data_IF_278107784600
#
_entry.id   IF_278107784600
#
_cell.length_a   1.000
_cell.length_b   1.000
_cell.length_c   1.000
_cell.angle_alpha   90.00
_cell.angle_beta   90.00
_cell.angle_gamma   90.00
#
_symmetry.space_group_name_H-M   'P 1'
#
loop_
_entity.id
_entity.type
_entity.pdbx_description
1 polymer ?
#
# COMPACT_ATOMS: atom_id res chain seq x y z
N UNK A 1 -8.29 30.20 23.22
CA UNK A 1 -7.60 28.82 22.88
C UNK A 1 -7.01 27.74 24.08
N UNK A 2 -6.85 27.13 24.10
CA UNK A 2 -5.86 26.64 25.09
C UNK A 2 -5.38 25.66 24.26
N UNK A 3 -3.96 25.14 25.12
CA UNK A 3 -2.80 24.46 24.60
C UNK A 3 -3.23 23.36 25.42
N UNK A 4 -3.07 22.07 24.97
CA UNK A 4 -2.81 20.51 25.68
C UNK A 4 -1.55 20.07 25.35
N UNK A 5 -0.31 19.95 25.95
CA UNK A 5 0.74 19.15 25.71
C UNK A 5 0.78 17.73 26.59
N UNK A 6 1.29 16.58 25.96
CA UNK A 6 1.70 15.56 26.72
C UNK A 6 2.33 14.30 25.58
N UNK A 7 3.39 14.12 27.08
CA UNK A 7 4.28 13.04 26.17
C UNK A 7 3.70 11.49 26.09
N UNK A 8 4.17 11.10 25.15
CA UNK A 8 3.60 9.58 24.51
C UNK A 8 5.06 9.00 24.96
N UNK A 9 4.56 8.31 26.24
CA UNK A 9 6.11 7.29 26.74
C UNK A 9 5.66 5.96 26.03
N UNK A 10 4.83 5.55 25.47
CA UNK A 10 4.32 4.00 25.04
C UNK A 10 5.01 3.82 23.40
N UNK A 11 5.26 4.95 23.16
CA UNK A 11 6.02 4.67 21.74
C UNK A 11 6.74 4.50 21.75
N UNK A 12 7.68 3.44 20.51
CA UNK A 12 9.04 3.21 20.53
C UNK A 12 9.04 4.43 19.37
N UNK A 13 10.61 4.88 19.07
CA UNK A 13 11.16 5.92 18.72
C UNK A 13 11.95 5.10 18.08
N UNK A 14 11.34 3.45 17.20
CA UNK A 14 11.63 2.90 15.62
C UNK A 14 10.56 2.72 15.19
N UNK A 15 10.13 4.18 14.57
CA UNK A 15 8.95 4.19 13.06
C UNK A 15 9.62 3.18 12.43
N UNK A 16 8.20 2.98 11.97
CA UNK A 16 8.63 1.92 10.32
C UNK A 16 8.90 2.74 9.30
N UNK A 17 9.77 3.11 8.84
CA UNK A 17 9.79 4.12 7.86
C UNK A 17 9.48 3.44 6.33
N UNK A 18 9.31 2.86 6.19
CA UNK A 18 8.67 2.05 5.37
C UNK A 18 7.39 3.15 4.42
N UNK A 19 6.76 3.71 4.72
CA UNK A 19 5.76 4.98 4.13
C UNK A 19 6.57 5.71 4.00
N UNK A 20 8.24 5.81 4.35
CA UNK A 20 8.60 7.25 4.03
C UNK A 20 10.04 7.25 2.96
N UNK A 21 10.47 7.87 2.27
CA UNK A 21 11.46 8.04 1.73
C UNK A 21 13.05 7.44 2.77
N UNK A 22 13.89 6.57 1.67
CA UNK A 22 15.47 7.22 2.87
C UNK A 22 15.68 8.35 3.46
N UNK A 23 16.60 8.18 4.58
CA UNK A 23 16.86 9.36 5.12
C UNK A 23 15.85 10.20 5.92
N UNK A 24 14.94 10.33 5.80
CA UNK A 24 14.11 11.07 7.08
C UNK A 24 13.96 11.08 8.52
N UNK A 25 14.51 12.17 8.79
CA UNK A 25 14.42 11.99 10.56
C UNK A 25 12.96 12.56 11.61
N UNK A 26 13.00 11.64 12.44
CA UNK A 26 11.72 11.90 13.47
C UNK A 26 11.24 13.06 13.31
N UNK A 27 12.25 13.91 13.85
CA UNK A 27 11.91 15.25 13.63
C UNK A 27 11.11 16.28 12.75
N UNK A 28 11.35 15.59 11.24
CA UNK A 28 10.74 16.05 10.31
C UNK A 28 9.51 16.13 9.75
N UNK A 29 8.92 14.92 10.87
CA UNK A 29 7.44 14.72 10.71
C UNK A 29 6.64 14.82 11.59
N UNK A 30 5.27 15.45 10.93
CA UNK A 30 4.16 16.04 11.90
C UNK A 30 3.00 15.55 11.78
N UNK A 31 2.79 14.56 12.50
CA UNK A 31 0.95 13.46 12.59
C UNK A 31 -0.01 14.32 13.33
N UNK A 32 -0.85 14.74 11.91
CA UNK A 32 -2.09 16.03 12.78
C UNK A 32 -3.38 15.49 12.25
N UNK A 33 -4.30 15.76 12.99
CA UNK A 33 -5.52 15.44 12.81
C UNK A 33 -6.67 17.23 12.99
N UNK A 34 -8.02 16.80 12.20
CA UNK A 34 -9.14 18.13 12.77
C UNK A 34 -10.06 18.04 12.85
N UNK A 35 -10.34 18.76 14.04
CA UNK A 35 -12.07 18.41 14.48
C UNK A 35 -12.54 19.81 13.70
N UNK A 36 -13.77 20.08 13.10
CA UNK A 36 -14.46 21.16 12.61
C UNK A 36 -15.84 21.36 13.23
N UNK A 37 -16.82 22.48 13.06
CA UNK A 37 -18.08 22.29 13.49
C UNK A 37 -19.14 22.22 12.45
N UNK A 38 -18.29 21.74 11.78
CA UNK A 38 -19.37 20.55 10.10
C UNK A 38 -18.55 20.70 9.02
N UNK A 39 -18.89 20.22 8.02
CA UNK A 39 -18.10 19.51 6.78
C UNK A 39 -17.54 20.49 5.73
N UNK A 40 -18.54 21.48 5.40
CA UNK A 40 -18.58 22.66 4.76
C UNK A 40 -17.12 23.86 5.28
N UNK A 41 -16.15 23.98 5.24
CA UNK A 41 -15.25 25.03 5.34
C UNK A 41 -15.38 26.61 5.39
N UNK A 42 -16.71 26.42 4.21
CA UNK A 42 -17.32 27.88 3.82
C UNK A 42 -18.31 28.17 4.84
N UNK A 43 -19.18 27.32 5.69
CA UNK A 43 -20.44 27.66 6.62
C UNK A 43 -19.70 27.58 8.24
N UNK A 44 -18.33 26.43 8.27
CA UNK A 44 -18.31 26.12 9.36
C UNK A 44 -16.32 26.35 9.71
N UNK A 45 -15.81 26.15 11.13
CA UNK A 45 -14.71 26.65 11.45
C UNK A 45 -13.94 24.86 11.59
N UNK A 46 -12.82 25.39 12.56
CA UNK A 46 -11.85 24.38 12.82
C UNK A 46 -11.96 24.76 14.31
N UNK A 47 -12.00 23.78 15.37
CA UNK A 47 -12.28 24.09 17.13
C UNK A 47 -11.38 23.08 17.29
N UNK A 48 -10.50 22.14 16.54
CA UNK A 48 -9.69 21.55 17.20
C UNK A 48 -8.41 20.79 16.49
N UNK A 49 -7.25 21.56 16.77
CA UNK A 49 -5.91 20.80 15.73
C UNK A 49 -5.63 19.84 16.53
N UNK A 50 -4.96 18.64 16.52
CA UNK A 50 -4.03 18.24 17.08
C UNK A 50 -2.84 17.23 16.45
N UNK A 51 -1.82 17.65 16.64
CA UNK A 51 -0.70 16.74 16.19
C UNK A 51 0.35 16.24 17.24
N UNK A 52 0.83 15.26 16.61
CA UNK A 52 2.26 14.91 17.27
C UNK A 52 3.29 14.63 16.53
N UNK A 53 4.80 14.96 16.93
CA UNK A 53 5.80 15.27 16.22
C UNK A 53 6.95 14.36 17.37
N UNK A 54 7.77 13.86 16.77
CA UNK A 54 9.31 13.66 17.59
C UNK A 54 9.76 15.05 18.46
N UNK A 55 10.24 15.29 19.86
CA UNK A 55 10.82 15.91 20.45
C UNK A 55 12.67 15.63 20.87
N UNK A 56 13.23 15.71 19.89
CA UNK A 56 14.72 15.50 20.06
C UNK A 56 15.52 15.73 21.71
N UNK A 57 14.84 16.85 22.66
CA UNK A 57 14.80 17.14 23.58
C UNK A 57 14.41 16.63 24.56
N UNK A 58 13.05 15.50 24.80
CA UNK A 58 12.67 14.21 25.58
C UNK A 58 13.38 13.50 24.84
N UNK A 59 13.56 12.83 23.93
CA UNK A 59 13.77 11.56 23.06
C UNK A 59 12.49 11.00 22.98
N UNK A 60 11.68 11.43 22.75
CA UNK A 60 10.30 11.05 23.09
C UNK A 60 8.69 11.57 22.00
N UNK A 61 7.83 11.05 21.38
CA UNK A 61 6.74 11.82 20.93
C UNK A 61 6.11 12.64 21.91
N UNK A 62 5.71 13.49 21.11
CA UNK A 62 4.69 14.43 22.07
C UNK A 62 3.47 14.99 21.04
N UNK A 63 2.38 14.62 22.01
CA UNK A 63 1.16 15.36 21.30
C UNK A 63 0.76 16.62 21.77
N UNK A 64 0.09 17.70 20.82
CA UNK A 64 -0.18 19.18 20.90
C UNK A 64 -1.20 19.32 20.49
N UNK A 65 -2.20 19.95 21.12
CA UNK A 65 -3.18 19.97 20.46
C UNK A 65 -4.18 21.60 20.86
N UNK A 66 -4.26 22.07 20.26
CA UNK A 66 -5.01 23.44 20.31
C UNK A 66 -6.31 23.82 20.22
N UNK A 67 -7.10 23.80 20.92
CA UNK A 67 -8.65 23.72 21.47
C UNK A 67 -9.21 25.01 21.22
N UNK A 68 -10.69 25.48 20.54
CA UNK A 68 -11.02 26.64 20.84
C UNK A 68 -11.85 26.72 21.57
N UNK A 69 -12.28 27.74 22.77
CA UNK A 69 -12.93 27.89 23.83
C UNK A 69 -13.98 28.35 23.47
N UNK A 70 -14.00 28.61 22.62
CA UNK A 70 -15.81 29.43 21.69
C UNK A 70 -15.64 29.23 20.46
N UNK A 71 -16.50 29.69 19.80
CA UNK A 71 -17.30 29.93 17.89
C UNK A 71 -16.65 31.04 17.71
N UNK A 72 -15.91 32.05 18.64
CA UNK A 72 -15.33 33.34 17.98
C UNK A 72 -14.04 33.05 17.15
N UNK A 73 -14.64 33.55 16.05
CA UNK A 73 -13.31 33.37 14.87
C UNK A 73 -11.64 34.08 15.00
N UNK A 74 -11.53 34.91 15.99
CA UNK A 74 -10.43 35.02 16.84
C UNK A 74 -9.62 33.51 17.25
N UNK A 75 -10.47 33.05 18.09
CA UNK A 75 -10.13 31.38 18.30
C UNK A 75 -9.70 30.59 17.69
N UNK A 76 -10.04 30.40 16.50
CA UNK A 76 -10.01 29.85 15.01
C UNK A 76 -8.49 30.75 14.50
N UNK A 77 -8.63 31.70 14.65
CA UNK A 77 -7.13 32.10 13.83
C UNK A 77 -5.91 31.98 14.68
N UNK A 78 -5.95 32.10 15.86
CA UNK A 78 -5.23 31.69 17.44
C UNK A 78 -4.42 30.30 16.63
N UNK A 79 -5.37 29.18 16.52
CA UNK A 79 -5.22 27.70 16.26
C UNK A 79 -4.31 27.84 15.02
N UNK A 80 -5.22 28.18 13.83
CA UNK A 80 -4.65 28.36 12.47
C UNK A 80 -2.95 28.72 12.96
N UNK A 81 -2.93 29.76 13.40
CA UNK A 81 -1.72 30.74 13.67
C UNK A 81 -0.71 29.81 14.24
N UNK A 82 -1.02 28.77 15.21
CA UNK A 82 -0.18 27.43 16.26
C UNK A 82 0.28 26.67 15.45
N UNK A 83 -0.96 25.56 14.76
CA UNK A 83 -0.40 25.17 13.65
C UNK A 83 0.16 25.52 12.82
N UNK A 84 0.97 26.49 12.14
CA UNK A 84 1.60 27.10 11.11
C UNK A 84 2.90 26.71 11.66
N UNK A 85 2.74 27.65 12.71
CA UNK A 85 4.48 27.59 13.51
C UNK A 85 4.89 26.58 13.72
N UNK A 86 4.15 25.28 14.26
CA UNK A 86 4.50 23.80 14.05
C UNK A 86 5.15 23.32 12.91
N UNK A 87 3.84 22.96 12.44
CA UNK A 87 4.35 22.87 10.60
C UNK A 87 5.68 23.38 9.72
N UNK A 88 6.02 24.55 10.40
CA UNK A 88 7.23 25.20 9.21
C UNK A 88 8.52 24.78 8.77
N UNK A 89 8.72 24.01 10.39
CA UNK A 89 10.02 23.18 10.55
C UNK A 89 9.95 21.95 9.97
N UNK A 90 8.61 21.56 9.71
CA UNK A 90 8.36 20.35 8.99
C UNK A 90 8.57 19.32 8.03
N UNK A 91 9.15 18.46 7.27
CA UNK A 91 9.26 17.96 5.81
C UNK A 91 7.73 17.40 5.04
N UNK A 92 7.48 16.65 6.31
CA UNK A 92 5.98 15.96 6.13
C UNK A 92 4.96 16.32 7.12
N UNK A 93 3.58 16.12 6.73
CA UNK A 93 2.36 16.27 6.95
C UNK A 93 2.13 14.72 6.90
N UNK A 94 1.73 14.04 7.80
CA UNK A 94 1.19 12.71 8.21
C UNK A 94 -0.11 12.74 8.51
N UNK A 95 -1.70 12.31 7.81
CA UNK A 95 -2.38 12.27 8.20
C UNK A 95 -3.27 11.15 7.70
N UNK A 96 -4.55 10.68 8.14
CA UNK A 96 -5.51 9.45 7.55
C UNK A 96 -6.72 10.30 6.87
N UNK A 97 -6.53 10.29 4.83
CA UNK A 97 -7.63 10.72 4.48
C UNK A 97 -7.81 11.90 4.47
N UNK A 98 -6.75 13.14 4.79
CA UNK A 98 -6.36 14.14 4.90
C UNK A 98 -6.48 14.83 3.44
N UNK A 99 -6.21 14.00 2.93
CA UNK A 99 -5.97 14.67 1.21
C UNK A 99 -7.21 15.41 0.67
N UNK A 100 -8.51 14.16 1.16
CA UNK A 100 -9.67 14.24 1.17
C UNK A 100 -10.32 15.45 1.71
N UNK A 101 -9.77 15.66 2.63
CA UNK A 101 -10.79 16.15 3.94
C UNK A 101 -10.19 17.42 4.39
N UNK A 102 -9.06 17.30 5.22
CA UNK A 102 -8.38 18.03 6.16
C UNK A 102 -7.27 19.16 5.53
N UNK A 103 -6.87 18.71 4.68
CA UNK A 103 -5.54 19.93 3.65
C UNK A 103 -6.66 20.60 3.23
N UNK A 104 -7.94 20.02 2.41
CA UNK A 104 -8.37 21.03 1.04
C UNK A 104 -9.34 21.88 2.33
N UNK A 105 -9.72 21.61 3.61
CA UNK A 105 -10.44 22.51 4.40
C UNK A 105 -9.62 23.63 5.25
N UNK A 106 -8.49 23.13 5.43
CA UNK A 106 -7.55 24.39 6.54
C UNK A 106 -7.37 25.37 5.09
N UNK A 107 -6.82 24.86 3.88
CA UNK A 107 -6.28 25.54 2.75
C UNK A 107 -7.41 26.76 2.55
N UNK A 108 -8.77 26.36 2.33
CA UNK A 108 -9.60 27.05 2.46
C UNK A 108 -9.99 28.79 3.68
N UNK A 109 -9.92 27.21 5.10
CA UNK A 109 -9.92 28.42 6.46
C UNK A 109 -8.69 29.49 6.45
N UNK A 110 -7.27 28.69 6.15
CA UNK A 110 -6.02 30.00 5.69
C UNK A 110 -6.82 30.89 4.94
N UNK A 111 -7.28 30.99 3.71
CA UNK A 111 -7.02 31.81 2.63
C UNK A 111 -8.48 32.80 3.11
N UNK A 112 -9.68 32.41 3.58
CA UNK A 112 -10.70 33.01 3.98
C UNK A 112 -9.87 33.92 5.26
N UNK A 113 -9.62 33.60 6.32
CA UNK A 113 -8.91 34.12 7.20
C UNK A 113 -7.48 35.15 6.96
N UNK A 114 -7.07 35.09 5.61
CA UNK A 114 -5.88 35.67 5.15
C UNK A 114 -4.65 35.48 5.95
N UNK A 115 -4.43 34.32 5.94
CA UNK A 115 -3.22 33.56 6.57
C UNK A 115 -2.58 33.21 5.92
N UNK A 116 -1.19 33.34 5.99
CA UNK A 116 0.08 32.40 4.92
C UNK A 116 -0.53 30.90 5.76
N UNK A 117 -0.23 29.72 4.72
CA UNK A 117 -0.22 28.59 5.65
C UNK A 117 1.55 27.57 4.73
N UNK A 118 2.05 26.89 5.56
CA UNK A 118 2.96 25.99 5.68
C UNK A 118 2.45 24.75 4.57
N UNK A 119 1.62 24.65 4.06
CA UNK A 119 0.77 23.45 3.57
C UNK A 119 1.55 22.93 2.52
N UNK A 120 1.58 23.57 1.65
CA UNK A 120 2.29 23.93 0.09
C UNK A 120 3.66 23.51 0.05
N UNK A 121 4.80 24.11 1.55
CA UNK A 121 6.08 23.36 1.73
C UNK A 121 6.37 22.07 2.35
N UNK A 122 5.38 21.42 2.71
CA UNK A 122 5.24 20.27 3.52
C UNK A 122 5.07 18.91 2.36
N UNK A 123 5.69 18.10 1.89
CA UNK A 123 5.05 17.13 1.56
C UNK A 123 3.54 16.19 2.12
N UNK A 124 3.03 15.93 1.39
CA UNK A 124 1.24 14.98 2.68
C UNK A 124 1.91 13.42 2.17
N UNK A 125 1.89 13.17 3.10
CA UNK A 125 1.56 11.72 3.13
C UNK A 125 0.28 10.74 3.97
N UNK A 126 -0.84 10.65 2.89
CA UNK A 126 -1.89 10.08 3.35
C UNK A 126 -1.92 8.58 3.63
N UNK A 127 -2.01 8.33 5.29
CA UNK A 127 -1.98 6.92 5.33
C UNK A 127 -2.64 6.07 4.81
N UNK A 128 -4.10 6.74 4.74
CA UNK A 128 -5.39 6.12 4.03
C UNK A 128 -4.95 5.42 2.26
N UNK A 129 -4.30 6.14 1.60
CA UNK A 129 -4.10 6.43 -0.20
C UNK A 129 -2.47 5.19 0.03
N UNK A 130 -1.84 5.15 1.36
CA UNK A 130 -0.42 4.32 1.17
C UNK A 130 -0.81 3.34 1.75
N UNK A 131 -1.81 2.66 2.43
CA UNK A 131 -2.47 1.45 3.08
C UNK A 131 -3.58 0.72 1.42
N UNK A 132 -4.52 1.28 0.85
CA UNK A 132 -5.16 1.44 0.05
C UNK A 132 -4.29 0.91 -1.53
N UNK A 133 -3.00 1.50 -1.77
CA UNK A 133 -1.64 1.16 -2.65
C UNK A 133 -1.73 -0.75 -2.64
N UNK A 134 -2.23 -0.94 -1.36
CA UNK A 134 -1.88 -2.61 -1.51
C UNK A 134 -3.26 -3.07 -1.43
N UNK A 135 -4.46 -2.94 -2.32
CA UNK A 135 -5.87 -3.58 -1.72
C UNK A 135 -6.26 -4.55 -1.62
N UNK A 136 -5.30 -5.55 -2.03
CA UNK A 136 -5.53 -7.27 -2.03
C UNK A 136 -5.22 -7.81 -0.41
N UNK A 137 -4.71 -6.82 0.25
CA UNK A 137 -4.49 -7.39 1.59
C UNK A 137 -6.04 -7.22 2.48
N UNK A 138 -6.68 -6.01 1.99
CA UNK A 138 -7.70 -5.33 2.94
C UNK A 138 -9.06 -5.21 2.13
N UNK A 139 -9.28 -5.78 1.42
CA UNK A 139 -10.45 -5.73 0.18
C UNK A 139 -11.54 -6.60 1.30
N UNK A 140 -11.19 -7.72 2.26
CA UNK A 140 -12.39 -8.22 3.13
C UNK A 140 -12.34 -7.01 4.04
N UNK A 141 -11.75 -6.31 4.43
CA UNK A 141 -12.33 -5.39 5.35
C UNK A 141 -13.68 -4.54 5.20
N UNK A 142 -14.87 -4.34 6.39
CA UNK A 142 -16.05 -4.05 6.06
C UNK A 142 -16.25 -2.58 5.60
N UNK A 143 -15.25 -2.18 5.83
CA UNK A 143 -15.01 -0.42 5.71
C UNK A 143 -13.09 -0.30 5.55
N UNK A 144 -12.68 0.55 5.22
CA UNK A 144 -11.70 1.08 4.89
C UNK A 144 -11.34 2.55 6.20
N UNK A 145 -12.27 2.43 7.47
CA UNK A 145 -11.97 3.89 8.10
C UNK A 145 -10.61 3.45 9.12
N UNK A 146 -10.25 4.73 9.47
CA UNK A 146 -8.98 4.22 10.21
C UNK A 146 -9.59 3.72 11.54
N UNK A 147 -10.74 3.88 12.18
CA UNK A 147 -11.11 2.74 13.65
C UNK A 147 -11.08 1.60 12.94
N UNK A 148 -11.46 1.00 11.67
CA UNK A 148 -11.19 -0.31 11.22
C UNK A 148 -10.29 -0.84 11.19
N UNK A 149 -9.18 -0.12 10.86
CA UNK A 149 -7.72 -0.29 10.64
C UNK A 149 -6.84 -0.38 12.28
N UNK A 150 -7.59 0.68 12.75
CA UNK A 150 -6.97 0.67 14.31
C UNK A 150 -7.51 -0.84 14.69
N UNK A 151 -8.43 -1.69 14.86
CA UNK A 151 -8.97 -2.75 15.13
C UNK A 151 -8.08 -4.05 14.28
N UNK A 152 -8.10 -3.91 13.22
CA UNK A 152 -7.11 -4.75 12.62
C UNK A 152 -5.45 -4.61 13.24
N UNK A 153 -4.81 -3.48 13.87
CA UNK A 153 -3.90 -3.41 14.53
C UNK A 153 -4.28 -3.65 16.19
N UNK A 154 -5.00 -4.34 16.59
CA UNK A 154 -5.50 -4.14 17.70
C UNK A 154 -5.11 -3.05 18.83
N UNK A 155 -5.59 -1.75 18.12
CA UNK A 155 -4.95 -0.90 19.04
C UNK A 155 -6.05 -0.55 20.32
N UNK A 156 -5.56 -0.39 21.29
CA UNK A 156 -6.66 -0.42 22.46
C UNK A 156 -7.28 1.51 22.18
N UNK A 157 -8.10 1.66 21.30
CA UNK A 157 -9.18 3.36 21.41
C UNK A 157 -9.46 3.22 22.78
N UNK A 158 -9.61 4.44 23.12
CA UNK A 158 -10.16 4.79 24.55
C UNK A 158 -11.52 5.42 24.43
N UNK A 159 -11.55 6.47 23.18
CA UNK A 159 -12.78 6.97 23.05
C UNK A 159 -13.67 6.47 21.94
N UNK A 160 -15.00 6.72 22.58
CA UNK A 160 -16.35 6.06 21.32
C UNK A 160 -16.73 7.14 21.25
N UNK A 161 -16.75 8.18 20.70
CA UNK A 161 -17.64 9.49 19.94
C UNK A 161 -17.45 9.59 18.47
N UNK A 162 -18.23 9.59 18.01
CA UNK A 162 -18.26 9.76 16.84
C UNK A 162 -18.00 11.42 16.20
N UNK A 163 -17.52 11.81 14.78
CA UNK A 163 -17.33 12.93 14.51
C UNK A 163 -18.73 13.58 14.75
N UNK A 164 -19.64 13.33 14.66
CA UNK A 164 -21.26 14.01 14.88
C UNK A 164 -21.61 14.48 16.16
N UNK A 165 -20.98 13.20 16.84
CA UNK A 165 -21.08 13.65 18.33
C UNK A 165 -19.74 14.70 19.11
N UNK A 166 -18.61 14.61 18.65
CA UNK A 166 -17.78 15.58 18.55
C UNK A 166 -18.32 17.25 18.36
N UNK A 167 -18.74 17.44 17.33
CA UNK A 167 -19.53 18.38 17.12
C UNK A 167 -20.61 18.61 18.73
N UNK A 168 -21.37 17.79 18.15
CA UNK A 168 -22.45 18.07 19.79
C UNK A 168 -21.36 18.52 20.64
N UNK A 169 -20.42 17.89 21.07
CA UNK A 169 -19.81 18.07 22.39
C UNK A 169 -19.22 18.98 22.47
N UNK A 170 -18.32 19.58 21.36
CA UNK A 170 -17.86 21.00 21.45
C UNK A 170 -18.86 22.12 21.56
N UNK A 171 -20.23 21.88 20.94
CA UNK A 171 -21.14 22.99 21.34
C UNK A 171 -21.51 23.25 22.32
N UNK A 172 -21.45 21.98 23.19
CA UNK A 172 -21.76 22.00 24.56
C UNK A 172 -20.74 22.38 25.68
N UNK A 173 -19.50 22.44 25.40
CA UNK A 173 -18.13 22.65 25.80
C UNK A 173 -18.46 24.34 25.66
N UNK A 174 -18.59 24.76 24.25
CA UNK A 174 -19.02 26.13 24.16
C UNK A 174 -19.49 27.55 24.67
N UNK A 175 -20.68 26.25 25.46
CA UNK A 175 -21.61 27.44 26.36
C UNK A 175 -21.21 26.98 27.57
N UNK A 176 -20.64 25.42 28.02
CA UNK A 176 -20.64 25.17 29.42
C UNK A 176 -19.26 25.57 30.35
N UNK A 177 -18.40 25.54 29.18
CA UNK A 177 -16.81 25.50 29.77
C UNK A 177 -16.40 24.20 30.55
N UNK A 178 -17.19 23.30 30.39
CA UNK A 178 -17.35 21.72 31.62
C UNK A 178 -15.83 21.38 31.27
N UNK A 179 -14.99 20.82 31.90
CA UNK A 179 -13.99 20.02 32.18
C UNK A 179 -14.19 18.62 31.65
N UNK A 180 -15.11 18.07 31.87
CA UNK A 180 -15.05 16.73 31.53
C UNK A 180 -15.62 16.67 29.88
N UNK A 181 -16.07 17.48 29.30
CA UNK A 181 -16.54 17.71 28.30
C UNK A 181 -14.72 18.18 27.40
N UNK A 182 -14.25 18.92 27.80
CA UNK A 182 -12.76 19.31 27.31
C UNK A 182 -12.29 17.99 26.82
N UNK A 183 -12.24 17.18 28.24
CA UNK A 183 -11.39 15.98 28.30
C UNK A 183 -11.72 15.17 27.15
N UNK A 184 -13.21 14.77 27.00
CA UNK A 184 -13.44 14.09 26.09
C UNK A 184 -13.46 14.39 24.53
N UNK A 185 -13.20 15.78 24.36
CA UNK A 185 -12.73 16.38 23.09
C UNK A 185 -11.42 15.77 22.96
N UNK A 186 -10.25 16.65 23.93
CA UNK A 186 -8.93 16.10 23.84
C UNK A 186 -8.86 14.23 23.46
N UNK A 187 -9.63 13.34 24.01
CA UNK A 187 -8.95 12.35 24.13
C UNK A 187 -9.25 11.70 22.93
N UNK A 188 -10.89 12.31 22.11
CA UNK A 188 -11.39 11.88 21.02
C UNK A 188 -10.16 12.17 19.87
N UNK A 189 -9.84 12.86 19.65
CA UNK A 189 -8.69 13.61 18.80
C UNK A 189 -7.28 12.92 19.10
N UNK A 190 -6.50 12.51 20.47
CA UNK A 190 -5.30 12.30 20.74
C UNK A 190 -5.75 10.53 20.36
N UNK A 191 -6.51 10.09 20.46
CA UNK A 191 -6.87 8.72 19.94
C UNK A 191 -6.53 8.61 18.29
N UNK A 192 -7.24 9.34 17.70
CA UNK A 192 -6.86 9.60 16.08
C UNK A 192 -5.49 9.75 15.90
N UNK A 193 -4.83 10.55 16.17
CA UNK A 193 -3.58 10.85 16.19
C UNK A 193 -2.68 9.10 16.87
N UNK A 194 -2.74 8.60 18.03
CA UNK A 194 -2.30 7.42 18.60
C UNK A 194 -2.60 6.71 17.43
N UNK A 195 -3.76 6.57 16.87
CA UNK A 195 -4.34 5.30 16.01
C UNK A 195 -3.41 5.56 14.75
N UNK A 196 -3.30 6.48 13.85
CA UNK A 196 -2.26 6.46 12.76
C UNK A 196 -1.38 6.05 13.00
N UNK A 197 0.04 6.59 14.34
CA UNK A 197 1.22 5.89 15.04
C UNK A 197 0.90 4.16 15.08
N UNK A 198 0.04 3.91 15.04
CA UNK A 198 -0.24 2.58 15.61
C UNK A 198 -0.70 1.48 14.15
N UNK A 199 -1.15 2.30 12.94
CA UNK A 199 -0.73 1.68 11.54
C UNK A 199 0.41 2.00 11.07
N UNK A 200 1.38 2.29 11.21
CA UNK A 200 2.54 2.57 10.82
C UNK A 200 3.17 1.22 10.45
N UNK A 201 3.28 0.32 10.93
CA UNK A 201 3.76 -1.07 11.47
C UNK A 201 3.21 -1.87 9.63
N UNK A 202 2.22 -1.38 9.58
CA UNK A 202 1.62 -2.26 8.29
C UNK A 202 2.27 -1.66 7.18
N UNK A 203 3.09 -0.58 6.93
CA UNK A 203 4.08 0.09 6.02
C UNK A 203 4.89 -1.06 5.97
N UNK A 204 5.27 -1.80 6.16
CA UNK A 204 6.26 -3.23 6.00
C UNK A 204 5.68 -4.37 4.91
N UNK A 205 4.27 -4.06 4.74
CA UNK A 205 3.69 -4.74 3.76
C UNK A 205 4.96 -4.18 2.18
N UNK A 206 5.01 -3.26 2.34
CA UNK A 206 6.01 -2.21 0.89
C UNK A 206 7.24 -3.13 0.47
N UNK A 207 7.36 -4.08 1.33
CA UNK A 207 8.95 -4.58 1.05
C UNK A 207 8.68 -5.30 0.04
N UNK A 208 7.52 -6.36 0.39
CA UNK A 208 7.12 -6.88 -1.32
C UNK A 208 7.43 -6.33 -2.26
N UNK A 209 6.98 -4.66 -2.23
CA UNK A 209 7.07 -4.13 -3.57
C UNK A 209 8.05 -3.64 -4.19
N UNK A 210 9.17 -3.62 -2.65
CA UNK A 210 10.31 -2.90 -2.84
C UNK A 210 11.83 -3.76 -2.72
N UNK A 211 11.30 -5.53 -3.09
CA UNK A 211 12.22 -6.56 -3.26
C UNK A 211 13.40 -6.33 -1.49
N UNK A 212 12.75 -5.82 -0.87
CA UNK A 212 13.02 -6.02 0.69
C UNK A 212 13.23 -7.27 1.68
N UNK A 213 13.43 -8.32 0.82
CA UNK A 213 13.04 -9.93 1.19
C UNK A 213 14.05 -10.72 0.74
N UNK A 214 14.39 -11.69 1.11
CA UNK A 214 14.72 -12.71 0.87
C UNK A 214 14.19 -13.89 1.10
N UNK A 215 14.67 -14.92 -0.37
CA UNK A 215 13.97 -15.91 -0.87
C UNK A 215 14.89 -17.40 0.03
N UNK A 216 13.81 -17.82 0.40
CA UNK A 216 14.40 -18.67 1.45
C UNK A 216 14.08 -20.40 0.71
N UNK A 217 13.01 -20.81 0.17
CA UNK A 217 12.72 -22.14 -0.46
C UNK A 217 11.54 -21.64 -1.65
N UNK A 218 11.98 -22.63 -2.55
CA UNK A 218 11.11 -22.78 -3.72
C UNK A 218 10.77 -24.07 -3.93
N UNK A 219 9.80 -24.62 -3.81
CA UNK A 219 9.06 -26.25 -3.86
C UNK A 219 7.89 -26.57 -4.55
N UNK A 220 7.71 -27.95 -4.83
CA UNK A 220 6.39 -27.94 -5.42
C UNK A 220 5.39 -28.98 -4.29
N UNK A 221 4.63 -28.42 -4.32
CA UNK A 221 3.31 -29.17 -3.29
C UNK A 221 2.30 -29.87 -4.06
N UNK A 222 1.49 -30.67 -3.11
CA UNK A 222 0.18 -30.94 -3.53
C UNK A 222 -0.70 -30.39 -2.45
N UNK A 223 -1.50 -30.14 -2.65
CA UNK A 223 -2.72 -29.68 -1.82
C UNK A 223 -4.12 -29.84 -2.76
N UNK A 224 -5.36 -29.92 -1.85
CA UNK A 224 -6.45 -30.16 -2.82
C UNK A 224 -6.96 -28.92 -2.91
N UNK A 225 -7.53 -28.81 -3.64
CA UNK A 225 -8.52 -27.31 -4.29
C UNK A 225 -9.52 -27.20 -3.40
N UNK A 226 -10.70 -26.23 -3.52
CA UNK A 226 -11.56 -25.97 -3.33
C UNK A 226 -13.04 -27.19 -3.77
N UNK A 227 -12.42 -28.07 -4.72
CA UNK A 227 -13.43 -29.02 -5.48
C UNK A 227 -13.06 -30.51 -4.68
N UNK A 228 -11.62 -30.69 -3.85
CA UNK A 228 -10.95 -31.60 -3.27
C UNK A 228 -10.25 -32.37 -3.78
N UNK A 229 -10.01 -31.92 -5.63
CA UNK A 229 -8.64 -32.34 -6.50
C UNK A 229 -7.45 -32.16 -5.99
N UNK A 230 -6.71 -33.08 -6.72
CA UNK A 230 -4.92 -32.30 -5.96
C UNK A 230 -4.92 -31.80 -6.83
N UNK A 231 -4.35 -30.55 -6.56
CA UNK A 231 -3.38 -29.73 -7.68
C UNK A 231 -1.92 -29.37 -7.01
N UNK A 232 -1.33 -29.63 -8.40
CA UNK A 232 -0.16 -29.22 -7.77
C UNK A 232 0.33 -27.40 -7.50
N UNK A 233 1.29 -26.98 -7.00
CA UNK A 233 1.64 -25.66 -6.71
C UNK A 233 3.01 -25.67 -6.29
N UNK A 234 3.39 -24.73 -6.98
CA UNK A 234 5.04 -24.12 -6.23
C UNK A 234 4.47 -22.92 -5.13
N UNK A 235 5.22 -23.55 -4.17
CA UNK A 235 5.41 -22.30 -2.78
C UNK A 235 6.85 -21.70 -2.84
N UNK A 236 6.37 -20.84 -2.74
CA UNK A 236 7.76 -19.80 -2.04
C UNK A 236 7.82 -19.41 -0.83
N UNK A 237 8.70 -19.61 -0.47
CA UNK A 237 8.78 -19.01 0.77
C UNK A 237 9.63 -17.72 0.92
N UNK A 238 9.18 -16.57 1.91
CA UNK A 238 9.84 -15.29 1.41
C UNK A 238 10.46 -15.20 2.77
N UNK A 239 11.21 -14.32 3.25
CA UNK A 239 11.39 -13.82 4.54
C UNK A 239 11.93 -12.22 4.62
N UNK A 240 10.59 -11.41 5.09
CA UNK A 240 11.48 -9.62 5.01
C UNK A 240 12.05 -9.44 6.14
N UNK A 241 12.64 -8.23 5.88
CA UNK A 241 13.80 -7.75 7.00
C UNK A 241 13.33 -7.34 8.15
N UNK A 242 11.82 -6.83 8.45
CA UNK A 242 11.18 -6.45 9.62
C UNK A 242 9.59 -7.14 9.15
N UNK A 243 9.13 -7.51 10.82
CA UNK A 243 7.51 -8.45 10.45
C UNK A 243 6.72 -7.92 11.03
N UNK A 244 5.88 -8.02 9.85
CA UNK A 244 4.18 -7.75 9.43
C UNK A 244 3.44 -7.79 10.87
N UNK A 245 2.75 -6.85 11.47
CA UNK A 245 2.13 -7.05 12.98
C UNK A 245 1.15 -7.56 13.14
N UNK A 246 0.44 -8.03 12.26
CA UNK A 246 -1.15 -8.86 11.89
C UNK A 246 -0.97 -10.07 11.26
N UNK A 247 -1.27 -11.13 11.05
CA UNK A 247 -1.80 -12.25 10.01
C UNK A 247 -2.21 -11.72 8.62
N UNK A 248 -1.80 -11.57 7.41
CA UNK A 248 -2.36 -10.91 6.45
C UNK A 248 -2.53 -11.57 5.27
N UNK A 249 -3.62 -12.14 4.47
CA UNK A 249 -3.65 -12.83 3.48
C UNK A 249 -4.12 -12.00 2.07
N UNK A 250 -3.97 -12.28 0.61
CA UNK A 250 -4.34 -11.90 -0.21
C UNK A 250 -4.82 -12.86 -1.26
N UNK A 251 -5.76 -13.14 -2.08
CA UNK A 251 -6.16 -14.04 -3.41
C UNK A 251 -6.12 -12.95 -4.57
N UNK A 252 -5.17 -12.94 -5.40
CA UNK A 252 -5.40 -12.21 -6.68
C UNK A 252 -6.01 -13.35 -7.93
N UNK A 253 -6.41 -14.54 -7.53
CA UNK A 253 -7.15 -15.57 -8.89
C UNK A 253 -5.83 -16.28 -9.21
N UNK A 254 -4.80 -15.91 -9.35
CA UNK A 254 -3.80 -16.55 -10.05
C UNK A 254 -2.26 -16.90 -8.80
N UNK A 255 -2.58 -16.40 -7.58
CA UNK A 255 -1.84 -17.13 -6.62
C UNK A 255 -2.33 -16.95 -5.41
N UNK A 256 -1.54 -16.82 -4.29
CA UNK A 256 -2.68 -16.85 -2.96
C UNK A 256 -1.09 -16.94 -2.01
N UNK A 257 -1.77 -15.30 -1.73
CA UNK A 257 -0.66 -14.79 -0.28
C UNK A 257 -0.94 -15.26 0.56
N UNK A 258 -0.19 -15.26 1.87
CA UNK A 258 -0.39 -15.11 3.43
C UNK A 258 1.13 -14.56 3.77
N UNK A 259 1.03 -13.71 4.71
CA UNK A 259 1.89 -13.13 5.39
C UNK A 259 1.68 -13.50 7.11
N UNK A 260 2.58 -13.88 7.18
CA UNK A 260 2.76 -14.47 9.53
C UNK A 260 4.08 -13.42 9.79
N UNK A 261 4.26 -12.32 10.32
CA UNK A 261 5.27 -11.84 10.81
C UNK A 261 6.61 -11.53 9.78
N UNK A 262 7.33 -12.15 9.64
CA UNK A 262 8.70 -11.90 8.67
C UNK A 262 8.58 -12.77 7.66
N UNK A 263 7.31 -14.20 7.85
CA UNK A 263 7.28 -14.80 7.10
C UNK A 263 6.23 -14.91 6.04
N UNK A 264 6.61 -14.72 4.61
CA UNK A 264 5.93 -14.82 3.59
C UNK A 264 5.37 -16.39 2.54
N UNK A 265 4.75 -16.75 2.31
CA UNK A 265 4.01 -17.75 1.14
C UNK A 265 3.17 -17.50 -0.01
N UNK A 266 3.80 -17.73 -1.20
CA UNK A 266 3.25 -17.48 -2.20
C UNK A 266 2.83 -18.42 -2.76
N UNK A 267 1.45 -19.43 -2.78
CA UNK A 267 1.22 -20.47 -3.57
C UNK A 267 0.55 -20.08 -4.91
N UNK A 268 1.28 -20.84 -5.97
CA UNK A 268 0.73 -20.44 -7.45
C UNK A 268 0.33 -21.86 -8.01
N UNK A 269 -0.57 -22.12 -8.69
CA UNK A 269 -0.81 -23.24 -9.22
C UNK A 269 -0.29 -23.51 -10.52
N UNK A 270 -0.02 -24.85 -10.66
CA UNK A 270 1.06 -25.26 -11.95
C UNK A 270 0.32 -25.93 -13.01
N UNK A 271 0.60 -24.72 -14.24
CA UNK A 271 0.04 -25.47 -15.72
C UNK A 271 0.52 -26.71 -15.95
N UNK A 272 -0.08 -27.42 -16.37
CA UNK A 272 0.56 -28.59 -17.32
C UNK A 272 0.42 -28.58 -18.71
N UNK A 273 0.65 -28.42 -19.78
CA UNK A 273 0.39 -28.46 -21.28
C UNK A 273 1.16 -28.03 -22.02
N UNK A 274 0.78 -27.81 -23.18
CA UNK A 274 2.07 -27.37 -24.31
C UNK A 274 1.28 -25.73 -24.91
N UNK A 275 2.39 -25.25 -24.61
CA UNK A 275 2.51 -23.77 -24.88
C UNK A 275 3.20 -23.39 -26.15
N UNK A 276 3.28 -21.87 -26.56
CA UNK A 276 3.74 -21.69 -27.76
C UNK A 276 4.92 -20.16 -27.24
N UNK A 277 6.24 -20.26 -27.80
CA UNK A 277 6.69 -19.59 -27.78
C UNK A 277 7.07 -18.46 -29.19
N UNK A 278 6.76 -17.49 -29.42
CA UNK A 278 6.84 -16.49 -30.47
C UNK A 278 7.70 -16.22 -30.64
N UNK A 279 8.55 -15.95 -31.55
CA UNK A 279 9.95 -15.34 -32.14
C UNK A 279 9.12 -13.84 -32.70
N UNK A 280 9.83 -12.45 -32.45
CA UNK A 280 9.31 -11.25 -32.56
C UNK A 280 10.29 -10.91 -33.92
N UNK A 281 11.11 -11.78 -34.65
CA UNK A 281 11.85 -11.31 -35.93
C UNK A 281 11.12 -12.24 -37.23
N UNK A 282 9.75 -12.78 -36.81
CA UNK A 282 9.18 -13.83 -38.16
C UNK A 282 9.33 -13.40 -39.53
N UNK A 283 9.91 -12.02 -40.16
CA UNK A 283 10.29 -12.21 -41.09
C UNK A 283 11.58 -12.72 -41.14
N UNK A 284 12.53 -13.53 -40.78
CA UNK A 284 13.50 -14.41 -40.72
C UNK A 284 13.22 -16.13 -40.83
N UNK A 285 11.92 -16.39 -40.35
CA UNK A 285 11.60 -17.67 -40.23
C UNK A 285 10.81 -18.16 -41.70
N UNK A 286 10.53 -19.46 -41.22
CA UNK A 286 9.31 -20.13 -41.90
C UNK A 286 8.75 -20.77 -41.52
N UNK A 287 7.45 -21.20 -41.44
CA UNK A 287 6.51 -21.43 -40.83
C UNK A 287 6.32 -23.15 -41.75
N UNK A 288 6.46 -24.39 -40.73
CA UNK A 288 6.54 -25.58 -41.27
C UNK A 288 4.72 -26.15 -41.09
N UNK A 289 3.93 -26.70 -42.15
CA UNK A 289 2.58 -26.98 -41.38
C UNK A 289 2.32 -28.17 -40.94
N UNK A 290 3.10 -29.41 -41.47
CA UNK A 290 3.15 -30.54 -40.92
C UNK A 290 3.48 -30.70 -39.29
N UNK A 291 4.69 -29.86 -39.07
CA UNK A 291 5.26 -29.41 -38.06
C UNK A 291 4.60 -28.17 -37.07
N UNK A 292 4.09 -27.64 -37.25
CA UNK A 292 3.21 -26.64 -36.56
C UNK A 292 3.74 -26.13 -36.10
N UNK A 293 5.27 -26.00 -36.51
CA UNK A 293 6.41 -24.79 -36.18
C UNK A 293 7.15 -24.10 -36.93
N UNK A 294 7.70 -22.84 -36.39
CA UNK A 294 8.36 -22.19 -37.04
C UNK A 294 10.03 -22.50 -37.01
N UNK A 295 11.00 -22.55 -38.15
CA UNK A 295 12.38 -22.54 -38.59
C UNK A 295 12.60 -21.58 -39.01
N UNK A 296 14.37 -21.05 -38.71
CA UNK A 296 14.78 -20.38 -39.03
C UNK A 296 15.10 -20.18 -40.57
N UNK A 297 15.46 -18.99 -41.11
CA UNK A 297 15.54 -19.00 -43.10
C UNK A 297 17.00 -19.97 -43.21
N UNK A 298 17.72 -20.20 -42.15
CA UNK A 298 18.91 -20.48 -42.28
C UNK A 298 19.09 -21.95 -43.24
N UNK A 299 18.48 -22.47 -41.47
CA UNK A 299 18.33 -24.27 -41.10
C UNK A 299 16.95 -24.63 -42.31
N UNK A 300 15.95 -23.33 -42.65
CA UNK A 300 14.71 -23.87 -43.93
C UNK A 300 15.07 -23.92 -45.00
N UNK A 301 16.59 -23.69 -45.46
CA UNK A 301 17.38 -23.27 -46.91
C UNK A 301 17.67 -24.70 -47.48
N UNK A 302 17.51 -26.26 -46.87
CA UNK A 302 17.70 -26.98 -46.83
C UNK A 302 16.65 -27.89 -47.04
N UNK A 303 15.10 -27.21 -46.82
CA UNK A 303 14.00 -28.15 -46.89
C UNK A 303 13.49 -28.13 -48.10
N UNK A 304 12.47 -28.71 -48.59
CA UNK A 304 11.63 -28.38 -49.87
C UNK A 304 10.51 -27.30 -49.77
N UNK A 305 10.88 -26.59 -51.04
CA UNK A 305 10.19 -25.42 -50.78
C UNK A 305 8.59 -25.69 -50.49
N UNK A 306 7.79 -26.67 -50.88
CA UNK A 306 6.29 -27.23 -50.66
C UNK A 306 6.28 -27.63 -49.41
N UNK A 307 7.07 -27.76 -48.64
CA UNK A 307 6.89 -28.03 -47.31
C UNK A 307 7.14 -26.51 -46.12
N UNK A 308 7.37 -25.89 -46.70
CA UNK A 308 7.50 -24.59 -46.13
C UNK A 308 6.65 -23.07 -46.56
N UNK A 309 6.34 -22.54 -45.71
CA UNK A 309 5.42 -21.10 -45.83
C UNK A 309 6.17 -19.82 -45.01
N UNK A 310 5.95 -18.88 -45.92
CA UNK A 310 6.57 -17.90 -44.92
C UNK A 310 5.86 -17.50 -43.74
N UNK A 311 7.31 -17.12 -42.72
CA UNK A 311 6.27 -16.81 -41.67
C UNK A 311 5.27 -16.00 -41.13
N UNK A 312 4.11 -15.44 -40.73
CA UNK A 312 3.81 -14.35 -40.43
C UNK A 312 3.87 -14.14 -38.37
N UNK A 313 3.69 -13.10 -37.70
CA UNK A 313 3.44 -12.90 -36.23
C UNK A 313 3.40 -14.04 -35.31
N UNK A 314 1.56 -14.06 -35.98
CA UNK A 314 0.76 -15.53 -35.70
C UNK A 314 1.44 -16.84 -35.76
N UNK A 315 2.48 -16.88 -36.94
CA UNK A 315 2.55 -18.84 -37.03
C UNK A 315 4.28 -18.60 -36.68
N UNK A 316 4.66 -17.51 -36.25
CA UNK A 316 6.46 -17.70 -36.31
C UNK A 316 6.09 -18.11 -34.54
N UNK A 317 6.57 -19.36 -34.35
CA UNK A 317 6.57 -19.74 -32.51
C UNK A 317 7.54 -21.51 -32.95
N UNK A 318 7.33 -21.75 -31.66
CA UNK A 318 7.53 -23.30 -31.44
C UNK A 318 7.33 -23.62 -30.47
N UNK A 319 6.65 -24.78 -30.03
CA UNK A 319 5.63 -25.17 -29.06
C UNK A 319 6.86 -25.91 -27.98
N UNK A 320 6.24 -25.86 -27.02
CA UNK A 320 7.12 -26.47 -25.47
C UNK A 320 6.08 -26.88 -24.41
N UNK A 321 6.45 -28.30 -24.22
CA UNK A 321 5.37 -28.86 -23.84
C UNK A 321 6.13 -29.37 -22.08
N UNK A 322 5.23 -29.08 -21.37
CA UNK A 322 6.01 -29.35 -20.21
C UNK A 322 4.93 -28.41 -19.01
N UNK A 323 5.80 -28.25 -17.89
CA UNK A 323 5.11 -27.55 -16.91
C UNK A 323 5.10 -26.01 -16.68
N UNK A 324 4.10 -25.16 -16.11
CA UNK A 324 4.40 -23.58 -16.50
C UNK A 324 3.66 -22.60 -15.54
N UNK A 325 3.90 -22.00 -14.94
CA UNK A 325 3.83 -21.00 -13.87
C UNK A 325 3.30 -19.29 -14.80
N UNK A 326 2.09 -19.15 -14.33
CA UNK A 326 1.17 -18.34 -15.10
C UNK A 326 2.33 -16.37 -14.21
N UNK A 327 2.43 -15.89 -15.69
CA UNK A 327 3.60 -14.69 -15.76
C UNK A 327 2.61 -13.15 -15.93
N UNK A 328 1.97 -12.85 -14.86
CA UNK A 328 1.71 -11.48 -15.48
C UNK A 328 2.93 -10.31 -15.45
N UNK A 329 2.70 -9.22 -16.68
CA UNK A 329 3.95 -8.25 -16.78
C UNK A 329 5.00 -8.73 -17.34
N UNK A 330 6.06 -7.87 -17.30
CA UNK A 330 7.07 -8.71 -18.27
C UNK A 330 8.51 -9.25 -17.35
N UNK A 331 8.84 -10.49 -16.77
CA UNK A 331 9.53 -11.41 -15.92
C UNK A 331 10.69 -10.86 -17.02
N UNK A 332 11.45 -11.08 -16.46
CA UNK A 332 13.31 -11.30 -17.58
C UNK A 332 13.61 -12.76 -17.72
N UNK A 333 11.79 -13.13 -18.24
CA UNK A 333 12.15 -14.52 -18.58
C UNK A 333 11.58 -14.92 -20.38
N UNK A 334 11.36 -15.94 -20.87
CA UNK A 334 10.69 -16.10 -22.34
C UNK A 334 9.27 -16.51 -21.65
N UNK A 335 8.72 -15.82 -22.23
CA UNK A 335 6.91 -15.55 -22.20
C UNK A 335 6.69 -16.61 -23.22
N UNK A 336 5.65 -17.49 -22.68
CA UNK A 336 4.81 -18.44 -23.34
C UNK A 336 3.41 -18.23 -23.49
N UNK A 337 2.95 -18.47 -24.77
CA UNK A 337 1.32 -18.10 -24.35
C UNK A 337 0.70 -19.62 -25.32
N UNK A 338 -0.84 -19.33 -24.92
CA UNK A 338 -1.74 -20.58 -25.61
C UNK A 338 -1.27 -20.19 -27.41
N UNK A 339 -2.15 -19.04 -27.33
CA UNK A 339 -2.75 -18.18 -28.84
C UNK A 339 -1.55 -17.10 -29.00
N UNK A 340 -1.30 -16.72 -30.27
CA UNK A 340 -0.62 -15.46 -30.76
C UNK A 340 -1.48 -14.31 -29.94
N UNK A 341 -2.63 -14.04 -30.01
CA UNK A 341 -2.96 -13.13 -28.92
C UNK A 341 -3.79 -13.63 -27.42
N UNK A 342 -3.17 -14.11 -26.91
CA UNK A 342 -3.80 -14.98 -25.80
C UNK A 342 -3.04 -13.46 -24.74
N UNK A 343 -4.08 -13.26 -23.98
CA UNK A 343 -3.85 -12.26 -22.98
C UNK A 343 -3.06 -12.75 -21.18
N UNK A 344 -3.24 -13.91 -21.59
CA UNK A 344 -2.53 -14.65 -20.44
C UNK A 344 -1.17 -15.38 -21.11
N UNK A 345 -0.33 -14.82 -19.72
CA UNK A 345 1.46 -15.45 -20.09
C UNK A 345 1.64 -16.32 -19.45
N UNK A 346 2.91 -17.07 -19.80
CA UNK A 346 3.28 -18.05 -18.71
C UNK A 346 4.86 -18.09 -19.11
N UNK A 347 5.13 -18.57 -17.65
CA UNK A 347 7.23 -19.12 -17.85
C UNK A 347 7.03 -20.66 -18.05
N UNK A 348 8.06 -21.54 -18.44
CA UNK A 348 8.52 -22.90 -18.05
C UNK A 348 8.95 -23.19 -16.61
N UNK A 349 8.58 -24.36 -16.39
CA UNK A 349 8.95 -24.17 -15.07
C UNK A 349 9.63 -25.88 -14.65
N UNK A 350 10.09 -26.32 -13.81
CA UNK A 350 11.54 -25.21 -13.32
C UNK A 350 11.99 -24.25 -14.18
N UNK A 351 12.46 -23.34 -13.87
CA UNK A 351 13.30 -22.00 -14.33
C UNK A 351 14.95 -23.17 -15.08
N UNK A 352 14.96 -22.40 -16.43
CA UNK A 352 15.97 -23.14 -16.99
C UNK A 352 17.18 -22.59 -16.76
N UNK A 353 17.49 -21.38 -15.57
CA UNK A 353 18.44 -21.27 -15.74
C UNK A 353 18.30 -20.90 -13.89
N UNK A 354 19.02 -21.93 -12.80
CA UNK A 354 18.58 -21.43 -11.28
C UNK A 354 19.47 -19.80 -11.13
N UNK A 355 19.15 -19.21 -12.07
CA UNK A 355 19.88 -17.54 -11.68
C UNK A 355 18.87 -17.14 -10.33
N UNK A 356 19.33 -16.27 -9.55
CA UNK A 356 18.82 -15.59 -8.66
C UNK A 356 17.86 -14.32 -9.09
N UNK A 357 18.46 -13.94 -10.17
CA UNK A 357 18.51 -12.73 -10.81
C UNK A 357 16.54 -13.35 -11.55
N UNK A 358 16.54 -14.40 -12.41
CA UNK A 358 15.50 -14.73 -13.22
C UNK A 358 14.24 -15.02 -11.90
N UNK A 359 14.27 -15.81 -10.47
CA UNK A 359 13.47 -15.84 -9.72
C UNK A 359 12.60 -14.70 -8.99
N UNK A 360 13.97 -13.65 -8.75
CA UNK A 360 13.73 -11.89 -8.09
C UNK A 360 12.75 -11.43 -9.12
N UNK A 361 13.05 -11.26 -10.49
CA UNK A 361 12.58 -10.49 -11.47
C UNK A 361 10.52 -10.94 -11.67
N UNK A 362 10.77 -12.31 -11.37
CA UNK A 362 9.55 -13.33 -11.67
C UNK A 362 8.39 -12.71 -10.47
N UNK A 363 9.25 -13.06 -8.80
CA UNK A 363 8.24 -12.29 -7.91
C UNK A 363 8.18 -11.22 -7.87
N UNK A 364 8.68 -10.38 -8.55
CA UNK A 364 8.99 -9.05 -8.73
C UNK A 364 7.38 -8.42 -9.29
N UNK A 365 7.07 -9.20 -10.60
CA UNK A 365 5.60 -9.02 -11.12
C UNK A 365 4.41 -9.68 -10.56
N UNK A 366 5.11 -11.27 -10.21
CA UNK A 366 3.68 -11.60 -9.12
C UNK A 366 3.36 -10.98 -7.74
N UNK A 367 4.56 -10.17 -7.14
CA UNK A 367 4.16 -9.50 -6.26
C UNK A 367 3.20 -8.01 -6.39
N UNK A 368 4.16 -7.72 -7.09
CA UNK A 368 3.21 -6.18 -7.93
C UNK A 368 2.00 -6.76 -8.32
N UNK A 369 2.01 -7.43 -9.34
CA UNK A 369 0.44 -7.53 -10.15
C UNK A 369 -0.65 -7.59 -8.89
N UNK A 370 -0.60 -9.07 -7.85
CA UNK A 370 -1.01 -9.66 -6.84
C UNK A 370 -1.41 -8.30 -5.76
N UNK A 371 -0.54 -7.99 -5.22
CA UNK A 371 -0.67 -7.07 -4.52
C UNK A 371 -1.45 -6.08 -4.92
N UNK A 372 -1.57 -5.18 -5.74
CA UNK A 372 -1.79 -3.51 -6.52
C UNK A 372 -3.36 -4.27 -7.51
N UNK A 373 -3.76 -5.33 -7.60
CA UNK A 373 -4.93 -5.95 -7.77
C UNK A 373 -6.29 -5.27 -7.15
N UNK A 374 -7.37 -4.67 -7.25
CA UNK A 374 -7.88 -4.09 -6.95
C UNK A 374 -9.24 -5.30 -6.80
#
# INVERSE_FOLDING_TARGET
MITNKSRLCSLSPELDFDFFPEHVSLSELLFFDIETTGLSPKTSQVFLIGAVQYSDKLQAFESIQFLAESTDPGEELQILKAFSQLAREKQFLIHFNGTSFDLPYLRHRYEALQLSHPLDSCHSLDLYRELLAMPAFFRQMPDHKQKTFELLVQYPRKDKLSGKEMIKAYKAYALSRASSTREQLFLHNLDDLKGMLSLLPLGRLKQLLHHSYQILETTEIQEPDITGAIQTQVLFILCLKRPVPVPLSANAGFCYITVLKEKVKIKMPLFEGTLRYFYKDYKNYYYLPFEDEAIHKSVAAYLDPSHRQKATAATCYKKISGQFLYAPGTPNLPLLQEEYHSKEHYVSWPFSSSSDVDLKSYLHEILKTAITQK
#
